data_IF_563442728762
#
_entry.id   IF_563442728762
#
_cell.length_a   1.000
_cell.length_b   1.000
_cell.length_c   1.000
_cell.angle_alpha   90.00
_cell.angle_beta   90.00
_cell.angle_gamma   90.00
#
_symmetry.space_group_name_H-M   'P 1'
#
loop_
_entity.id
_entity.type
_entity.pdbx_description
1 polymer ?
#
# COMPACT_ATOMS: atom_id res chain seq x y z
N UNK A 1 -15.59 11.70 -15.57
CA UNK A 1 -14.03 12.49 -15.59
C UNK A 1 -13.36 13.61 -14.53
N UNK A 2 -14.19 14.74 -14.83
CA UNK A 2 -13.21 15.79 -14.15
C UNK A 2 -13.36 15.84 -13.04
N UNK A 3 -14.33 15.49 -12.41
CA UNK A 3 -15.02 15.10 -10.93
C UNK A 3 -14.12 14.46 -9.77
N UNK A 4 -13.96 13.14 -10.62
CA UNK A 4 -13.13 12.06 -9.94
C UNK A 4 -11.78 12.17 -9.76
N UNK A 5 -10.95 12.97 -10.74
CA UNK A 5 -9.84 13.70 -10.68
C UNK A 5 -9.72 14.50 -9.60
N UNK A 6 -10.39 15.83 -9.70
CA UNK A 6 -10.68 16.62 -8.54
C UNK A 6 -10.65 16.39 -7.30
N UNK A 7 -11.44 15.01 -7.37
CA UNK A 7 -11.44 14.55 -5.60
C UNK A 7 -9.99 14.07 -5.59
N UNK A 8 -9.38 13.78 -6.37
CA UNK A 8 -8.09 13.16 -6.23
C UNK A 8 -7.08 14.05 -5.70
N UNK A 9 -7.17 15.38 -6.23
CA UNK A 9 -6.15 16.59 -5.93
C UNK A 9 -6.62 17.30 -4.78
N UNK A 10 -8.11 16.75 -4.28
CA UNK A 10 -8.43 17.51 -2.70
C UNK A 10 -8.08 16.98 -1.77
N UNK A 11 -8.18 15.64 -2.10
CA UNK A 11 -7.38 14.37 -1.22
C UNK A 11 -5.88 14.24 -1.27
N UNK A 12 -5.35 14.89 -2.50
CA UNK A 12 -3.65 14.84 -2.18
C UNK A 12 -3.22 16.43 -1.26
N UNK A 13 -4.10 17.35 -1.68
CA UNK A 13 -3.75 18.43 -1.31
C UNK A 13 -4.43 18.52 0.22
N UNK A 14 -5.47 17.79 1.18
CA UNK A 14 -5.72 17.84 2.47
C UNK A 14 -4.38 16.84 3.06
N UNK A 15 -3.88 15.67 2.30
CA UNK A 15 -3.01 15.10 2.46
C UNK A 15 -1.73 15.28 3.20
N UNK A 16 -0.87 16.33 2.30
CA UNK A 16 0.15 17.13 1.67
C UNK A 16 -0.15 18.24 3.55
N UNK A 17 -0.99 18.86 3.59
CA UNK A 17 -1.58 19.95 5.01
C UNK A 17 -1.43 18.72 6.29
N UNK A 18 -1.80 17.49 6.13
CA UNK A 18 -1.61 16.62 6.92
C UNK A 18 -0.24 16.51 7.22
N UNK A 19 0.72 16.35 6.27
CA UNK A 19 1.50 15.73 6.77
C UNK A 19 2.23 16.63 6.83
N UNK A 20 2.32 18.00 6.39
CA UNK A 20 3.23 19.39 6.88
C UNK A 20 2.86 19.91 8.59
N UNK A 21 1.90 19.55 8.45
CA UNK A 21 1.21 19.53 10.00
C UNK A 21 1.76 18.17 11.20
N UNK A 22 1.69 17.33 10.70
CA UNK A 22 2.59 15.86 11.29
C UNK A 22 4.14 16.27 12.08
N UNK A 23 4.73 16.81 10.55
CA UNK A 23 6.39 17.24 10.22
C UNK A 23 6.41 18.00 11.03
N UNK A 24 5.57 19.25 11.73
CA UNK A 24 5.89 20.49 12.18
C UNK A 24 5.67 19.79 13.78
N UNK A 25 4.59 19.26 14.39
CA UNK A 25 4.25 18.61 15.44
C UNK A 25 5.20 17.83 15.55
N UNK A 26 5.91 17.01 15.07
CA UNK A 26 7.19 15.77 15.08
C UNK A 26 8.58 16.78 15.66
N UNK A 27 8.98 17.56 14.33
CA UNK A 27 10.00 18.71 14.88
C UNK A 27 9.68 19.22 16.19
N UNK A 28 8.43 19.43 16.77
CA UNK A 28 7.96 20.53 17.96
C UNK A 28 8.31 19.10 19.35
N UNK A 29 8.08 18.14 18.98
CA UNK A 29 8.19 17.63 20.24
C UNK A 29 9.58 16.62 20.61
N UNK A 30 10.41 16.71 19.43
CA UNK A 30 11.41 16.22 19.13
C UNK A 30 12.74 17.08 20.08
N UNK A 31 12.67 18.29 19.43
CA UNK A 31 12.77 19.38 20.06
C UNK A 31 12.84 19.58 21.37
N UNK A 32 11.53 19.85 21.90
CA UNK A 32 11.43 19.47 23.25
C UNK A 32 11.88 18.27 23.97
N UNK A 33 11.85 16.98 23.46
CA UNK A 33 12.72 15.90 24.50
C UNK A 33 13.99 16.11 24.73
N UNK A 34 14.52 16.83 23.61
CA UNK A 34 15.92 16.74 23.60
C UNK A 34 16.49 17.80 24.40
N UNK A 35 15.73 19.00 24.23
CA UNK A 35 15.95 20.56 25.73
C UNK A 35 15.57 19.54 26.84
N UNK A 36 14.87 18.83 27.22
CA UNK A 36 14.77 18.13 28.66
C UNK A 36 15.58 16.88 29.08
N UNK A 37 15.52 16.42 27.78
CA UNK A 37 17.06 15.54 27.85
C UNK A 37 18.26 16.19 27.97
N UNK A 38 18.83 17.66 28.01
CA UNK A 38 20.09 18.31 27.95
C UNK A 38 19.81 18.80 29.33
N UNK A 39 18.41 18.98 29.66
CA UNK A 39 18.21 19.72 30.82
C UNK A 39 18.51 18.67 32.45
N UNK A 40 17.92 17.20 32.04
CA UNK A 40 18.34 16.58 33.11
C UNK A 40 20.06 16.20 32.84
N UNK A 41 20.72 16.29 32.14
CA UNK A 41 22.48 15.91 31.79
C UNK A 41 22.62 17.24 32.43
N UNK A 42 22.21 18.36 32.52
CA UNK A 42 23.10 19.51 33.00
C UNK A 42 23.18 19.23 34.67
N UNK A 43 21.99 19.08 35.07
CA UNK A 43 21.12 19.02 36.40
C UNK A 43 21.78 17.68 36.85
N UNK A 44 22.35 16.93 36.28
CA UNK A 44 23.50 15.45 36.98
C UNK A 44 24.64 15.98 36.79
N UNK A 45 25.13 16.80 35.96
CA UNK A 45 26.34 16.86 35.93
C UNK A 45 26.98 17.00 37.63
N UNK A 46 26.61 17.89 38.80
CA UNK A 46 27.26 17.75 39.70
C UNK A 46 27.62 16.52 40.28
N UNK A 47 27.27 15.52 39.94
CA UNK A 47 27.55 14.01 40.02
C UNK A 47 28.06 13.03 38.94
N UNK A 48 28.88 14.06 37.84
CA UNK A 48 29.42 13.31 37.12
C UNK A 48 28.48 12.24 36.19
N UNK A 49 27.29 12.19 36.26
CA UNK A 49 26.32 11.10 35.54
C UNK A 49 25.68 11.77 34.17
N UNK A 50 25.58 11.19 32.82
CA UNK A 50 24.97 11.27 31.70
C UNK A 50 24.45 10.50 32.11
N UNK A 51 22.95 10.78 31.48
CA UNK A 51 21.99 9.58 31.01
C UNK A 51 22.56 9.14 29.59
N UNK A 52 22.78 7.83 29.35
CA UNK A 52 22.94 7.32 27.72
C UNK A 52 23.20 5.88 28.38
N UNK A 53 23.65 5.11 26.94
CA UNK A 53 23.53 3.70 26.76
C UNK A 53 24.35 3.01 28.36
N UNK A 54 25.55 3.72 28.89
CA UNK A 54 25.58 2.98 29.99
C UNK A 54 24.83 2.47 31.17
N UNK A 55 23.41 3.00 30.89
CA UNK A 55 22.53 2.52 31.87
C UNK A 55 21.97 1.33 31.29
N UNK A 56 21.77 1.23 30.03
CA UNK A 56 20.78 -0.14 29.02
C UNK A 56 20.90 -1.23 29.68
N UNK A 57 19.67 -1.72 30.52
CA UNK A 57 19.68 -3.20 30.30
C UNK A 57 19.78 -4.51 29.36
N UNK A 58 21.35 -4.96 29.62
CA UNK A 58 21.68 -5.35 28.31
C UNK A 58 20.90 -6.54 28.01
N UNK A 59 19.39 -7.30 28.42
CA UNK A 59 18.43 -7.77 28.44
C UNK A 59 17.20 -7.13 27.67
N UNK A 60 17.60 -5.72 27.64
CA UNK A 60 16.02 -5.21 26.71
C UNK A 60 15.90 -5.76 25.28
N UNK A 61 14.42 -5.85 25.28
CA UNK A 61 13.86 -5.97 24.43
C UNK A 61 12.93 -5.00 23.36
N UNK A 62 12.60 -4.75 22.75
CA UNK A 62 11.52 -4.02 21.91
C UNK A 62 9.88 -3.80 22.86
N UNK A 63 9.75 -3.04 23.52
CA UNK A 63 8.44 -2.90 23.82
C UNK A 63 7.31 -2.51 22.72
N UNK A 64 7.65 -2.33 21.72
CA UNK A 64 6.90 -1.77 21.22
C UNK A 64 7.35 -2.18 19.33
N UNK A 65 6.12 -2.31 18.84
CA UNK A 65 6.36 -2.93 16.94
C UNK A 65 5.49 -1.95 15.94
N UNK A 66 6.19 -2.24 15.18
CA UNK A 66 4.60 -1.69 13.86
C UNK A 66 4.23 -2.31 12.90
N UNK A 67 3.00 -2.81 12.79
CA UNK A 67 2.56 -3.57 11.91
C UNK A 67 1.98 -2.41 10.66
N UNK A 68 2.17 -3.10 9.38
CA UNK A 68 1.85 -2.96 8.07
C UNK A 68 0.51 -3.45 7.40
N UNK A 69 -0.04 -2.83 7.21
CA UNK A 69 -1.28 -3.17 6.13
C UNK A 69 -1.80 -2.39 5.12
N UNK A 70 -1.68 -2.81 3.82
CA UNK A 70 -2.20 -1.74 2.95
C UNK A 70 -1.49 -0.49 2.83
N UNK A 71 -0.35 -0.55 3.44
CA UNK A 71 0.20 0.98 3.58
C UNK A 71 0.22 2.42 4.57
N UNK A 72 -0.95 1.38 5.58
CA UNK A 72 -1.21 2.07 7.09
C UNK A 72 -0.13 1.33 7.88
N UNK A 73 0.56 2.05 8.73
CA UNK A 73 1.34 1.99 10.26
C UNK A 73 0.70 2.43 11.45
N UNK A 74 0.39 0.89 12.27
CA UNK A 74 0.28 0.98 13.12
C UNK A 74 1.27 0.58 14.53
N UNK A 75 1.35 1.71 15.57
CA UNK A 75 2.05 0.64 16.41
C UNK A 75 1.64 0.56 17.58
N UNK A 76 1.98 -1.34 18.20
CA UNK A 76 1.18 -2.28 18.72
C UNK A 76 2.16 -2.67 19.97
N UNK A 77 1.95 -2.71 21.01
CA UNK A 77 3.09 -3.38 21.79
C UNK A 77 3.21 -4.42 21.37
N UNK A 78 4.53 -4.69 21.56
CA UNK A 78 5.50 -5.95 20.78
C UNK A 78 5.04 -6.86 22.23
N UNK A 79 3.72 -7.82 21.51
CA UNK A 79 3.91 -9.26 22.83
C UNK A 79 5.10 -9.99 21.89
N UNK A 80 6.26 -10.56 22.76
CA UNK A 80 7.04 -11.50 22.23
C UNK A 80 6.00 -12.80 22.09
N UNK A 81 5.98 -13.02 20.88
CA UNK A 81 5.41 -14.59 20.68
C UNK A 81 6.12 -15.67 21.67
N UNK A 82 5.19 -15.79 23.15
CA UNK A 82 5.95 -17.06 23.47
C UNK A 82 5.65 -18.19 22.38
N UNK A 83 6.69 -18.77 22.09
CA UNK A 83 7.09 -19.63 21.64
C UNK A 83 7.05 -20.46 22.81
N UNK A 84 6.25 -21.51 22.56
CA UNK A 84 5.60 -22.56 23.16
C UNK A 84 6.47 -23.02 24.68
N UNK A 85 6.50 -22.29 25.57
CA UNK A 85 6.83 -23.30 26.85
C UNK A 85 5.39 -22.83 28.08
N UNK A 86 4.15 -23.67 27.30
CA UNK A 86 3.53 -23.76 28.22
C UNK A 86 2.66 -24.99 28.54
N UNK A 87 3.35 -25.89 27.88
CA UNK A 87 2.65 -27.41 28.10
C UNK A 87 3.82 -28.47 29.25
N UNK A 88 3.89 -27.70 30.11
CA UNK A 88 4.69 -28.36 31.37
C UNK A 88 4.51 -27.79 32.90
N UNK A 89 3.69 -26.56 32.92
CA UNK A 89 3.45 -26.33 34.05
C UNK A 89 1.89 -26.35 34.62
N UNK A 90 1.15 -27.11 34.04
CA UNK A 90 -0.54 -27.40 34.40
C UNK A 90 -0.44 -28.69 34.98
N UNK A 91 0.35 -28.96 36.43
CA UNK A 91 -0.66 -30.09 37.07
C UNK A 91 0.41 -29.69 38.66
N UNK A 92 -0.43 -28.61 39.34
CA UNK A 92 -0.03 -28.47 40.52
C UNK A 92 -0.29 -26.94 40.51
N UNK A 93 -1.66 -26.57 41.16
CA UNK A 93 -2.35 -26.62 42.98
C UNK A 93 -3.63 -26.19 42.68
N UNK A 94 -4.38 -26.62 43.32
CA UNK A 94 -5.77 -26.13 43.42
C UNK A 94 -6.45 -25.32 43.85
N UNK A 95 -7.76 -25.04 43.85
CA UNK A 95 -8.75 -24.31 44.46
C UNK A 95 -8.62 -23.31 45.86
N UNK A 96 -8.83 -22.13 45.87
CA UNK A 96 -9.60 -21.42 47.01
C UNK A 96 -9.81 -19.85 46.28
N UNK A 97 -11.48 -19.48 47.33
CA UNK A 97 -12.62 -18.63 46.12
C UNK A 97 -11.79 -17.12 46.80
N UNK A 98 -12.74 -16.42 45.72
CA UNK A 98 -12.69 -14.87 45.91
C UNK A 98 -13.23 -14.20 46.73
N UNK A 99 -12.37 -12.77 47.32
CA UNK A 99 -12.78 -12.15 47.67
C UNK A 99 -12.48 -10.85 47.27
N UNK A 100 -13.83 -9.87 46.58
CA UNK A 100 -13.44 -8.05 46.40
C UNK A 100 -13.59 -7.59 47.11
N UNK A 101 -12.29 -6.85 47.33
CA UNK A 101 -12.06 -4.86 47.71
C UNK A 101 -11.71 -3.90 46.70
N UNK A 102 -12.68 -3.21 46.40
CA UNK A 102 -12.08 -1.52 46.07
C UNK A 102 -11.02 -1.52 46.78
N UNK A 103 -9.47 -1.58 46.06
CA UNK A 103 -8.39 -0.39 46.40
C UNK A 103 -8.28 1.01 45.18
N UNK A 104 -8.24 1.65 45.87
CA UNK A 104 -7.79 3.01 44.81
C UNK A 104 -6.75 2.42 44.38
N UNK A 105 -6.71 2.64 42.74
CA UNK A 105 -5.03 2.86 42.00
C UNK A 105 -4.48 3.40 42.06
N UNK A 106 -3.39 3.40 42.73
CA UNK A 106 -1.98 3.96 42.72
C UNK A 106 -1.70 3.27 40.89
N UNK A 107 -0.97 4.29 40.02
CA UNK A 107 -0.77 3.90 38.85
C UNK A 107 -0.11 2.61 39.08
N UNK A 108 -0.18 1.53 38.41
CA UNK A 108 0.62 0.04 38.42
C UNK A 108 2.26 0.41 38.14
N UNK A 109 3.16 -0.09 38.52
CA UNK A 109 4.39 0.19 38.27
C UNK A 109 5.08 -0.64 37.70
N UNK A 110 4.93 -0.41 35.96
CA UNK A 110 5.67 -1.23 35.26
C UNK A 110 7.04 -1.68 35.67
N UNK A 111 7.64 -2.95 36.13
CA UNK A 111 9.16 -3.35 35.92
C UNK A 111 10.14 -2.83 34.54
N UNK A 112 8.76 -3.41 33.37
CA UNK A 112 9.83 -3.30 31.95
C UNK A 112 9.54 -1.91 31.76
N UNK A 113 9.58 -0.78 32.33
CA UNK A 113 9.70 0.82 31.57
C UNK A 113 10.89 0.72 31.61
N UNK A 114 11.62 1.15 30.41
CA UNK A 114 13.13 2.14 30.56
C UNK A 114 13.70 3.34 30.97
N UNK A 115 12.85 3.88 32.01
CA UNK A 115 12.73 4.97 32.36
C UNK A 115 13.47 4.40 33.87
N UNK A 116 13.21 3.02 34.29
CA UNK A 116 13.94 2.48 35.54
C UNK A 116 15.48 2.80 35.30
N UNK A 117 15.62 2.37 34.12
CA UNK A 117 17.49 1.74 34.27
C UNK A 117 17.99 2.78 34.65
N UNK A 118 17.81 4.26 35.06
CA UNK A 118 18.38 5.55 35.39
C UNK A 118 18.10 5.69 36.70
N UNK A 119 17.63 4.85 37.49
CA UNK A 119 17.64 4.76 38.86
C UNK A 119 16.13 4.76 39.45
N UNK A 120 16.02 4.69 40.89
CA UNK A 120 15.16 4.88 41.13
C UNK A 120 14.45 6.43 41.26
N UNK A 121 14.99 7.16 41.34
CA UNK A 121 14.66 8.72 41.53
C UNK A 121 14.68 9.23 40.19
N UNK A 122 14.28 8.97 39.23
CA UNK A 122 14.26 9.77 37.95
C UNK A 122 14.46 11.31 38.23
N UNK A 123 14.65 12.29 37.59
CA UNK A 123 14.55 13.23 37.44
C UNK A 123 13.24 13.97 36.42
N UNK A 124 12.63 14.56 36.94
CA UNK A 124 10.92 14.87 36.28
C UNK A 124 11.40 15.64 34.85
N UNK A 125 12.86 16.01 34.24
CA UNK A 125 13.38 16.21 33.03
C UNK A 125 13.38 15.15 32.54
N UNK A 126 13.83 14.02 32.74
CA UNK A 126 13.95 12.75 32.14
C UNK A 126 12.71 12.04 31.68
N UNK A 127 12.00 12.06 32.53
CA UNK A 127 10.30 11.72 32.68
C UNK A 127 10.12 12.53 31.19
N UNK A 128 10.04 13.76 31.42
CA UNK A 128 9.16 14.60 30.20
C UNK A 128 9.95 14.32 28.74
N UNK A 129 11.25 14.08 28.50
CA UNK A 129 12.15 13.48 27.72
C UNK A 129 11.57 12.08 27.13
N UNK A 130 11.26 11.09 27.80
CA UNK A 130 10.92 10.12 27.70
C UNK A 130 9.36 9.87 27.27
N UNK A 131 8.19 11.18 27.64
CA UNK A 131 7.14 11.52 27.64
C UNK A 131 6.61 11.44 25.68
N UNK A 132 7.84 12.86 25.60
CA UNK A 132 7.79 13.78 24.11
C UNK A 132 8.40 12.61 23.01
N UNK A 133 9.24 11.85 23.19
CA UNK A 133 9.73 10.58 22.47
C UNK A 133 9.16 9.38 22.29
N UNK A 134 8.55 8.72 23.69
CA UNK A 134 7.52 8.15 23.58
C UNK A 134 6.23 8.25 22.55
N UNK A 135 5.56 9.60 22.50
CA UNK A 135 4.70 9.97 21.99
C UNK A 135 4.98 10.13 20.49
N UNK A 136 6.19 10.51 19.90
CA UNK A 136 6.57 10.81 18.82
C UNK A 136 6.51 9.66 18.02
N UNK A 137 6.91 8.57 18.51
CA UNK A 137 7.76 7.29 18.18
C UNK A 137 6.27 6.19 17.92
N UNK A 138 5.41 6.94 18.87
CA UNK A 138 4.34 5.89 19.22
C UNK A 138 2.65 6.03 18.00
N UNK A 139 2.65 7.40 17.87
CA UNK A 139 1.66 8.17 17.30
C UNK A 139 1.97 9.06 15.90
N UNK A 140 2.87 10.05 16.13
CA UNK A 140 3.48 11.08 15.16
C UNK A 140 3.93 10.18 13.78
N UNK A 141 5.33 9.56 14.29
CA UNK A 141 6.03 8.78 13.00
C UNK A 141 5.16 7.59 12.48
N UNK A 142 4.13 6.89 13.22
CA UNK A 142 3.48 5.72 12.51
C UNK A 142 1.74 6.65 11.30
N UNK A 143 1.80 7.57 12.16
CA UNK A 143 0.62 8.71 10.93
C UNK A 143 1.38 9.43 9.57
N UNK A 144 2.72 9.51 10.17
CA UNK A 144 3.96 10.71 8.90
C UNK A 144 3.58 9.68 8.21
N UNK A 145 4.38 8.14 8.21
CA UNK A 145 4.67 7.23 7.94
C UNK A 145 3.09 6.67 6.72
N UNK A 146 2.23 6.39 7.24
CA UNK A 146 1.08 6.58 6.51
C UNK A 146 0.57 7.09 6.02
N UNK A 147 0.59 8.68 6.26
CA UNK A 147 0.17 9.67 5.34
C UNK A 147 1.32 10.13 4.29
N UNK A 148 2.14 9.34 3.90
CA UNK A 148 3.74 9.32 2.95
C UNK A 148 3.52 8.46 2.14
N UNK A 149 2.79 6.90 2.39
CA UNK A 149 2.26 5.94 1.82
C UNK A 149 1.16 6.54 1.18
N UNK A 150 0.09 7.10 1.63
CA UNK A 150 -1.25 7.44 0.91
C UNK A 150 -0.79 8.65 -0.03
N UNK A 151 0.44 9.92 0.04
CA UNK A 151 0.87 10.57 -0.66
C UNK A 151 0.93 10.23 -2.09
N UNK A 152 1.94 8.57 -1.97
CA UNK A 152 2.58 7.86 -2.83
C UNK A 152 1.44 7.60 -4.22
N UNK A 153 0.34 6.73 -2.90
CA UNK A 153 -0.63 6.19 -3.74
C UNK A 153 -1.01 7.21 -4.83
N UNK A 154 -1.83 8.28 -4.08
CA UNK A 154 -2.60 9.19 -4.62
C UNK A 154 -1.58 9.86 -6.11
N UNK A 155 -0.20 10.07 -5.94
CA UNK A 155 0.48 10.56 -6.83
C UNK A 155 0.26 9.46 -7.76
N UNK A 156 0.83 8.19 -7.91
CA UNK A 156 0.34 7.18 -8.82
C UNK A 156 -0.69 7.75 -9.82
N UNK A 157 -1.77 7.16 -9.06
CA UNK A 157 -3.11 7.28 -9.51
C UNK A 157 -3.54 8.78 -10.11
N UNK A 158 -3.20 9.99 -10.01
CA UNK A 158 -3.00 11.03 -10.62
C UNK A 158 -2.65 10.60 -11.76
N UNK A 159 -1.16 10.62 -11.66
CA UNK A 159 -0.07 9.89 -12.71
C UNK A 159 -0.57 9.07 -14.08
N UNK A 160 -1.33 8.18 -13.28
CA UNK A 160 -2.14 7.13 -14.32
C UNK A 160 -3.18 7.60 -15.18
N UNK A 161 -4.07 8.45 -14.16
CA UNK A 161 -5.31 9.38 -14.59
C UNK A 161 -5.08 9.87 -16.21
N UNK A 162 -3.78 10.57 -15.93
CA UNK A 162 -3.13 12.07 -16.81
C UNK A 162 -2.63 10.65 -18.09
N UNK A 163 -2.23 9.99 -18.31
CA UNK A 163 -1.68 9.30 -18.51
C UNK A 163 -2.62 8.70 -19.72
N UNK A 164 -3.53 8.18 -19.23
CA UNK A 164 -4.82 7.33 -19.93
C UNK A 164 -5.99 8.37 -20.31
N UNK A 165 -5.89 9.51 -19.90
CA UNK A 165 -7.41 10.95 -20.13
C UNK A 165 -7.76 10.70 -21.73
N UNK A 166 -6.52 10.42 -22.81
CA UNK A 166 -6.59 10.36 -23.71
C UNK A 166 -7.19 9.21 -24.83
N UNK A 167 -7.57 8.17 -23.55
CA UNK A 167 -7.78 6.74 -24.22
C UNK A 167 -9.33 6.41 -24.40
N UNK A 168 -9.28 6.61 -26.03
CA UNK A 168 -10.47 6.32 -26.35
C UNK A 168 -11.13 4.92 -26.52
N UNK A 169 -10.51 3.58 -26.99
CA UNK A 169 -10.90 2.32 -26.92
C UNK A 169 -9.74 1.58 -26.25
N UNK A 170 -10.29 0.46 -25.64
CA UNK A 170 -9.60 -0.53 -25.60
C UNK A 170 -9.37 -1.74 -26.40
N UNK A 171 -9.14 -2.65 -26.85
CA UNK A 171 -9.01 -3.41 -27.48
C UNK A 171 -8.31 -5.48 -26.56
N UNK A 172 -9.83 -6.21 -26.98
CA UNK A 172 -9.15 -7.38 -26.33
C UNK A 172 -8.93 -8.58 -27.75
N UNK A 173 -8.02 -9.29 -27.66
CA UNK A 173 -7.58 -9.95 -28.67
C UNK A 173 -8.39 -11.88 -28.06
N UNK A 174 -8.95 -11.99 -29.37
CA UNK A 174 -9.01 -13.44 -29.39
C UNK A 174 -8.39 -13.96 -30.75
N UNK A 175 -8.10 -15.64 -30.03
CA UNK A 175 -7.56 -16.38 -30.90
C UNK A 175 -8.56 -17.36 -31.89
N UNK A 176 -9.93 -17.26 -31.54
CA UNK A 176 -11.05 -17.58 -32.39
C UNK A 176 -11.91 -16.64 -32.86
N UNK A 177 -12.51 -16.55 -34.03
CA UNK A 177 -13.55 -16.27 -34.55
C UNK A 177 -15.41 -15.71 -33.77
N UNK A 178 -15.61 -14.75 -33.17
CA UNK A 178 -16.59 -15.16 -32.29
C UNK A 178 -17.82 -14.96 -32.96
N UNK A 179 -19.08 -15.22 -32.36
CA UNK A 179 -19.80 -15.72 -32.88
C UNK A 179 -20.77 -14.50 -34.05
N UNK A 180 -21.58 -14.32 -34.92
CA UNK A 180 -22.15 -13.46 -35.74
C UNK A 180 -23.85 -13.62 -35.48
N UNK A 181 -23.91 -12.70 -35.29
CA UNK A 181 -23.92 -11.61 -34.48
C UNK A 181 -23.53 -11.83 -32.96
N UNK A 182 -22.58 -10.55 -33.01
CA UNK A 182 -21.49 -10.80 -30.86
C UNK A 182 -22.65 -11.10 -29.90
N UNK A 183 -22.58 -12.08 -29.26
CA UNK A 183 -23.18 -12.53 -28.05
C UNK A 183 -23.35 -11.47 -26.89
N UNK A 184 -24.10 -11.68 -26.34
CA UNK A 184 -24.34 -11.08 -24.79
C UNK A 184 -22.96 -11.44 -23.87
N UNK A 185 -22.53 -12.14 -24.05
CA UNK A 185 -20.67 -13.02 -23.46
C UNK A 185 -19.89 -13.44 -24.50
N UNK A 186 -18.85 -12.94 -24.66
CA UNK A 186 -17.92 -14.05 -25.47
C UNK A 186 -17.63 -14.84 -24.30
N UNK A 187 -16.77 -15.98 -25.12
CA UNK A 187 -15.80 -16.41 -24.70
C UNK A 187 -15.03 -15.80 -24.25
N UNK A 188 -14.29 -15.82 -22.87
CA UNK A 188 -13.43 -15.23 -21.81
C UNK A 188 -11.93 -16.41 -22.26
N UNK A 189 -10.94 -15.59 -22.77
CA UNK A 189 -9.86 -16.57 -22.93
C UNK A 189 -9.40 -17.22 -21.71
N UNK A 190 -9.11 -18.94 -21.23
CA UNK A 190 -8.11 -19.19 -20.10
C UNK A 190 -7.31 -18.58 -19.16
N UNK A 191 -6.64 -17.36 -19.43
CA UNK A 191 -6.33 -16.57 -18.90
C UNK A 191 -6.92 -15.63 -17.81
N UNK A 192 -7.80 -15.19 -19.10
CA UNK A 192 -8.34 -13.74 -18.20
C UNK A 192 -9.51 -15.01 -16.92
N UNK A 193 -9.57 -16.17 -17.06
CA UNK A 193 -10.29 -16.96 -16.01
C UNK A 193 -9.75 -17.35 -14.82
N UNK A 194 -8.44 -17.95 -15.27
CA UNK A 194 -7.53 -18.02 -13.96
C UNK A 194 -7.38 -16.80 -13.52
N UNK A 195 -7.32 -15.71 -13.90
CA UNK A 195 -6.20 -14.23 -13.18
C UNK A 195 -7.94 -13.51 -12.73
N UNK A 196 -9.04 -13.80 -12.97
CA UNK A 196 -10.26 -13.22 -12.65
C UNK A 196 -10.28 -11.78 -12.91
N UNK A 197 -10.18 -11.59 -13.79
CA UNK A 197 -10.07 -10.37 -14.79
C UNK A 197 -9.98 -10.17 -16.52
N UNK A 198 -10.60 -9.47 -16.72
CA UNK A 198 -10.46 -9.47 -18.68
C UNK A 198 -9.04 -8.42 -19.10
N UNK A 199 -7.85 -9.00 -19.50
CA UNK A 199 -6.88 -9.22 -20.14
C UNK A 199 -7.42 -7.92 -21.29
N UNK A 200 -7.23 -6.32 -21.59
CA UNK A 200 -7.25 -5.48 -22.90
C UNK A 200 -5.85 -5.13 -22.53
N UNK A 201 -5.79 -4.12 -24.04
CA UNK A 201 -4.93 -3.35 -24.27
C UNK A 201 -4.97 -2.26 -25.01
N UNK A 202 -4.20 -1.41 -25.06
CA UNK A 202 -4.47 -0.32 -25.80
C UNK A 202 -4.17 -0.39 -27.69
N UNK A 203 -4.19 0.45 -28.32
CA UNK A 203 -4.24 0.36 -29.73
C UNK A 203 -2.32 0.14 -29.82
N UNK A 204 -1.86 0.98 -29.29
CA UNK A 204 -0.27 1.21 -29.28
C UNK A 204 0.69 -0.64 -28.36
N UNK A 205 -0.54 -0.70 -27.82
CA UNK A 205 0.34 -2.19 -26.89
C UNK A 205 -0.08 -3.43 -27.72
N UNK A 206 -1.44 -3.60 -28.65
CA UNK A 206 -1.81 -4.66 -29.37
C UNK A 206 -0.93 -5.50 -29.72
N UNK A 207 0.05 -4.84 -30.56
CA UNK A 207 1.16 -5.39 -31.47
C UNK A 207 2.34 -5.98 -30.66
N UNK A 208 2.45 -5.49 -29.81
CA UNK A 208 3.44 -5.88 -28.48
C UNK A 208 2.90 -7.56 -27.27
N UNK A 209 1.64 -7.08 -27.74
CA UNK A 209 0.58 -8.32 -26.75
C UNK A 209 0.64 -9.94 -27.99
N UNK A 210 0.29 -9.41 -29.01
CA UNK A 210 0.12 -10.56 -30.10
C UNK A 210 1.72 -11.04 -30.03
N UNK A 211 2.68 -10.36 -30.08
CA UNK A 211 4.32 -10.87 -30.12
C UNK A 211 4.93 -12.01 -29.46
N UNK A 212 4.15 -11.81 -28.10
CA UNK A 212 4.83 -11.81 -26.88
C UNK A 212 4.02 -13.05 -26.67
N UNK A 213 2.65 -13.19 -26.59
CA UNK A 213 1.88 -14.39 -26.18
C UNK A 213 0.33 -15.39 -27.20
N UNK A 214 1.20 -14.42 -28.54
CA UNK A 214 0.05 -14.93 -29.35
C UNK A 214 1.40 -15.05 -30.75
N UNK A 215 2.69 -15.76 -30.52
CA UNK A 215 3.28 -15.03 -31.99
C UNK A 215 3.30 -16.42 -33.24
N UNK A 216 2.92 -17.54 -32.54
CA UNK A 216 2.44 -18.40 -33.66
C UNK A 216 1.26 -18.18 -34.40
N UNK A 217 0.04 -17.52 -33.98
CA UNK A 217 -1.23 -16.88 -34.59
C UNK A 217 -0.59 -16.17 -36.16
N UNK A 218 -1.78 -17.05 -36.89
CA UNK A 218 -1.66 -16.48 -38.41
C UNK A 218 -2.49 -15.25 -38.53
N UNK A 219 -3.84 -15.51 -37.87
CA UNK A 219 -5.15 -14.80 -37.59
C UNK A 219 -5.54 -14.44 -36.76
N UNK A 220 -6.13 -13.13 -36.09
CA UNK A 220 -7.02 -13.14 -34.65
C UNK A 220 -7.92 -12.15 -35.23
N UNK A 221 -8.61 -11.97 -33.93
CA UNK A 221 -10.02 -11.24 -34.03
C UNK A 221 -9.40 -10.01 -32.96
N UNK A 222 -9.54 -8.74 -32.71
CA UNK A 222 -9.88 -7.38 -32.33
C UNK A 222 -11.34 -7.32 -32.15
N UNK A 223 -11.72 -7.11 -30.61
CA UNK A 223 -12.99 -6.10 -30.25
C UNK A 223 -12.51 -5.02 -29.73
N UNK A 224 -13.31 -3.82 -30.79
CA UNK A 224 -12.85 -2.74 -30.53
C UNK A 224 -14.37 -1.79 -29.22
N UNK A 225 -13.36 -1.64 -27.87
CA UNK A 225 -14.62 -1.48 -26.62
C UNK A 225 -14.11 -0.12 -26.68
N UNK A 226 -15.24 0.90 -26.52
CA UNK A 226 -15.07 2.48 -26.00
C UNK A 226 -14.59 2.13 -24.19
N UNK A 227 -14.04 3.07 -24.20
CA UNK A 227 -13.02 2.86 -22.92
C UNK A 227 -14.42 3.82 -21.77
N UNK A 228 -14.80 5.03 -22.21
CA UNK A 228 -16.01 5.29 -21.59
C UNK A 228 -17.44 4.74 -20.74
N UNK A 229 -17.53 3.26 -21.99
CA UNK A 229 -18.03 2.09 -21.58
C UNK A 229 -17.79 1.37 -20.54
N UNK A 230 -16.61 1.02 -20.35
CA UNK A 230 -16.04 -0.02 -19.53
C UNK A 230 -15.26 0.99 -18.55
N UNK A 231 -14.66 2.54 -18.52
CA UNK A 231 -14.15 2.83 -17.85
C UNK A 231 -14.03 2.59 -16.17
N UNK A 232 -15.51 2.69 -15.37
CA UNK A 232 -15.59 2.52 -13.77
C UNK A 232 -15.01 0.43 -13.53
N UNK A 233 -14.97 0.12 -14.57
CA UNK A 233 -14.52 -1.33 -14.33
C UNK A 233 -13.76 -1.35 -15.00
N UNK A 234 -12.77 -0.61 -15.13
CA UNK A 234 -10.81 -0.81 -15.36
C UNK A 234 -10.19 -0.01 -14.30
N UNK A 235 -9.22 -1.25 -14.30
CA UNK A 235 -7.96 -1.08 -13.54
C UNK A 235 -7.12 -0.92 -14.40
N UNK A 236 -5.85 0.11 -14.00
CA UNK A 236 -4.67 0.26 -14.79
C UNK A 236 -3.47 -0.23 -13.69
N UNK A 237 -2.88 -1.51 -14.05
CA UNK A 237 -1.65 -2.17 -13.42
C UNK A 237 -0.19 -1.88 -13.91
N UNK A 238 0.32 -1.61 -13.51
CA UNK A 238 2.01 -1.39 -14.31
C UNK A 238 2.32 -2.88 -14.04
N UNK A 239 3.23 -3.13 -14.95
CA UNK A 239 4.56 -4.46 -15.14
C UNK A 239 5.23 -3.76 -14.63
N UNK A 240 5.58 -4.11 -13.88
CA UNK A 240 6.96 -3.71 -12.77
C UNK A 240 8.23 -4.46 -13.20
N UNK A 241 9.11 -4.05 -13.61
CA UNK A 241 10.20 -4.62 -14.12
C UNK A 241 11.42 -3.69 -13.77
N UNK A 242 12.09 -4.21 -12.76
CA UNK A 242 13.83 -3.68 -11.90
C UNK A 242 13.35 -2.33 -11.33
N UNK A 243 12.65 -1.54 -10.62
CA UNK A 243 12.34 -0.65 -9.68
C UNK A 243 11.70 0.74 -10.71
N UNK A 244 11.51 0.51 -11.80
CA UNK A 244 10.99 1.52 -12.30
C UNK A 244 9.42 1.27 -12.94
N UNK A 245 8.69 2.14 -12.77
CA UNK A 245 7.19 2.07 -13.25
C UNK A 245 7.59 1.53 -14.78
N UNK A 246 6.65 0.82 -15.08
CA UNK A 246 6.58 0.16 -16.21
C UNK A 246 5.29 0.30 -16.96
N UNK A 247 4.92 -0.11 -18.09
CA UNK A 247 4.14 0.09 -19.06
C UNK A 247 2.49 -0.24 -18.23
N UNK A 248 1.55 0.32 -18.34
CA UNK A 248 0.23 0.11 -17.66
C UNK A 248 -0.91 -0.83 -18.69
N UNK A 249 -1.38 -1.70 -18.16
CA UNK A 249 -2.14 -2.38 -19.07
C UNK A 249 -3.47 -3.06 -17.96
N UNK A 250 -4.79 -1.76 -19.32
CA UNK A 250 -5.80 -2.10 -18.41
C UNK A 250 -6.04 -3.44 -18.24
N UNK A 251 -6.77 -3.75 -17.06
CA UNK A 251 -7.74 -4.81 -16.77
C UNK A 251 -9.16 -4.50 -16.24
N UNK A 252 -10.15 -5.22 -16.90
CA UNK A 252 -11.57 -4.96 -16.90
C UNK A 252 -11.85 -6.03 -15.60
N UNK A 253 -12.43 -5.80 -14.21
CA UNK A 253 -13.34 -6.54 -13.44
C UNK A 253 -15.14 -6.63 -13.94
N UNK A 254 -14.90 -7.39 -14.65
CA UNK A 254 -16.45 -7.24 -15.02
C UNK A 254 -17.47 -9.29 -15.02
N UNK A 255 -17.85 -9.47 -15.11
CA UNK A 255 -18.55 -10.96 -15.13
C UNK A 255 -18.95 -11.12 -16.54
N UNK A 256 -18.57 -10.33 -17.25
CA UNK A 256 -18.57 -10.81 -19.12
C UNK A 256 -18.23 -9.61 -19.76
N UNK A 257 -17.90 -9.76 -21.08
CA UNK A 257 -17.78 -8.70 -21.86
C UNK A 257 -18.58 -9.23 -23.67
N UNK A 258 -19.36 -8.60 -23.91
CA UNK A 258 -20.14 -8.96 -25.47
C UNK A 258 -21.09 -7.76 -26.25
N UNK A 259 -21.55 -7.92 -26.81
CA UNK A 259 -22.50 -6.48 -27.63
C UNK A 259 -22.90 -5.59 -26.74
N UNK A 260 -23.15 -5.57 -26.00
CA UNK A 260 -23.24 -4.20 -25.01
C UNK A 260 -21.82 -3.15 -24.67
N UNK A 261 -21.21 -3.82 -24.81
CA UNK A 261 -19.88 -3.34 -24.62
C UNK A 261 -18.90 -2.44 -25.84
N UNK A 262 -18.82 -4.10 -26.59
CA UNK A 262 -17.97 -4.29 -28.24
C UNK A 262 -18.48 -3.57 -29.10
N UNK A 263 -17.90 -1.88 -29.61
CA UNK A 263 -18.59 -1.59 -30.64
C UNK A 263 -18.26 -2.03 -32.23
N UNK A 264 -17.02 -2.42 -32.45
CA UNK A 264 -17.01 -3.48 -33.50
C UNK A 264 -16.16 -4.61 -33.06
N UNK A 265 -16.00 -5.88 -34.01
CA UNK A 265 -14.92 -6.58 -34.64
C UNK A 265 -14.47 -6.67 -35.51
N UNK A 266 -12.80 -6.77 -35.81
CA UNK A 266 -12.42 -7.35 -36.93
C UNK A 266 -11.00 -8.47 -36.81
N UNK A 267 -11.47 -8.89 -37.77
CA UNK A 267 -10.17 -10.19 -38.32
C UNK A 267 -8.86 -9.63 -38.98
N UNK A 268 -7.66 -9.48 -37.82
CA UNK A 268 -6.69 -9.27 -38.57
C UNK A 268 -5.59 -10.11 -38.98
N UNK A 269 -5.24 -10.10 -39.93
CA UNK A 269 -4.09 -11.44 -40.92
C UNK A 269 -2.84 -10.84 -40.73
N UNK A 270 -2.10 -12.08 -40.20
CA UNK A 270 -0.40 -11.64 -40.25
C UNK A 270 -0.07 -11.63 -41.90
N UNK A 271 0.84 -11.05 -41.91
CA UNK A 271 1.56 -10.53 -43.09
C UNK A 271 2.88 -11.47 -43.18
N UNK A 272 3.12 -12.89 -43.86
CA UNK A 272 3.98 -13.66 -43.41
C UNK A 272 5.73 -13.70 -43.89
N UNK A 273 6.04 -12.23 -44.25
CA UNK A 273 7.19 -11.57 -44.76
C UNK A 273 7.19 -10.59 -43.64
N UNK A 274 6.29 -9.99 -43.00
CA UNK A 274 6.53 -8.91 -42.59
C UNK A 274 6.50 -9.17 -40.54
N UNK A 275 5.06 -9.99 -40.51
CA UNK A 275 5.26 -9.77 -38.77
C UNK A 275 3.96 -8.76 -38.29
N UNK A 276 3.65 -8.89 -37.40
CA UNK A 276 1.91 -8.26 -36.47
C UNK A 276 2.37 -6.91 -36.65
N UNK A 277 3.65 -6.61 -36.47
CA UNK A 277 4.06 -4.62 -36.56
C UNK A 277 3.35 -4.17 -37.75
N UNK A 278 3.87 -4.60 -39.15
CA UNK A 278 3.70 -4.12 -40.57
C UNK A 278 2.41 -4.48 -40.37
N UNK A 279 1.73 -5.16 -40.29
CA UNK A 279 0.53 -6.13 -40.33
C UNK A 279 -0.86 -4.69 -39.82
N UNK A 280 -0.80 -4.27 -38.71
CA UNK A 280 -0.87 -3.57 -37.50
C UNK A 280 -0.68 -2.02 -37.75
N UNK A 281 0.46 -1.91 -38.02
CA UNK A 281 1.00 -0.09 -38.45
C UNK A 281 0.22 0.49 -39.17
N UNK A 282 -0.14 1.66 -39.00
CA UNK A 282 -1.18 2.49 -39.87
C UNK A 282 -2.65 2.33 -39.62
N UNK A 283 -3.39 0.82 -39.54
CA UNK A 283 -4.41 0.75 -39.05
C UNK A 283 -5.13 1.77 -38.63
N UNK A 284 -5.70 2.48 -39.28
CA UNK A 284 -6.75 3.51 -38.91
C UNK A 284 -8.04 3.38 -37.30
N UNK A 285 -7.76 2.11 -37.98
CA UNK A 285 -8.86 1.43 -37.25
C UNK A 285 -8.68 1.28 -35.66
N UNK A 286 -7.25 1.17 -35.58
CA UNK A 286 -6.52 0.78 -34.64
C UNK A 286 -6.41 2.09 -33.64
N UNK A 287 -6.79 3.14 -33.09
CA UNK A 287 -6.38 4.77 -32.68
C UNK A 287 -6.82 4.44 -30.91
#
# INVERSE_FOLDING_TARGET
MSDHLDQLYLTYLDTVDTYQSLRASLATHFSTGFLSLAQANYNSTSGGRRYGEDFYDERMTATRGVDVEDGVFECKLFELEKEEEEEEEEEEEGEEEKSEKSKEQTPAIDPRDPIRWFGILVPSALRQAQSEFTLSVQTIIPQLTTTISKLAMLSSEIESYHSHAGTKYLYKILTTAPPSPLPGAVELLPLDISDGFIHLCTATQTVGVIERFMPDSEKLWLLKIPYNKVEKDIKWESVTRREERGEEFPHMFAERLGSSEVEEMREVIRLEEKGWRESLEGVEWLE
#
